data_IF_403418441292
#
_entry.id   IF_403418441292
#
_cell.length_a   1.000
_cell.length_b   1.000
_cell.length_c   1.000
_cell.angle_alpha   90.00
_cell.angle_beta   90.00
_cell.angle_gamma   90.00
#
_symmetry.space_group_name_H-M   'P 1'
#
loop_
_entity.id
_entity.type
_entity.pdbx_description
1 polymer ?
#
# COMPACT_ATOMS: atom_id res chain seq x y z
N UNK A 1 -5.97 22.59 -30.18
CA UNK A 1 -6.96 23.30 -29.13
C UNK A 1 -6.99 22.35 -27.69
N UNK A 2 -6.07 23.15 -26.90
CA UNK A 2 -5.74 22.42 -25.27
C UNK A 2 -7.05 21.48 -24.97
N UNK A 3 -7.27 20.60 -24.92
CA UNK A 3 -8.50 19.70 -24.20
C UNK A 3 -9.00 20.20 -22.86
N UNK A 4 -9.47 20.84 -22.88
CA UNK A 4 -10.69 21.46 -21.34
C UNK A 4 -11.50 20.59 -20.83
N UNK A 5 -12.26 20.42 -19.57
CA UNK A 5 -13.53 19.89 -19.09
C UNK A 5 -14.43 20.21 -19.80
N UNK A 6 -14.90 21.44 -19.94
CA UNK A 6 -15.82 22.44 -21.29
C UNK A 6 -16.06 21.73 -22.22
N UNK A 7 -15.15 21.34 -22.87
CA UNK A 7 -14.93 20.56 -24.32
C UNK A 7 -15.59 19.24 -24.27
N UNK A 8 -15.49 18.53 -22.82
CA UNK A 8 -15.54 16.99 -22.83
C UNK A 8 -17.32 17.43 -22.21
N UNK A 9 -17.98 18.46 -22.34
CA UNK A 9 -19.26 18.47 -21.54
C UNK A 9 -19.52 18.35 -20.96
N UNK A 10 -18.73 18.37 -19.76
CA UNK A 10 -18.94 19.28 -18.34
C UNK A 10 -19.48 20.62 -17.94
N UNK A 11 -20.63 20.60 -17.16
CA UNK A 11 -21.63 21.61 -17.01
C UNK A 11 -21.03 22.52 -16.28
N UNK A 12 -21.43 24.07 -16.36
CA UNK A 12 -20.42 25.26 -15.64
C UNK A 12 -20.48 24.80 -13.93
N UNK A 13 -21.28 24.38 -13.11
CA UNK A 13 -21.42 24.24 -11.73
C UNK A 13 -20.65 23.59 -11.14
N UNK A 14 -20.12 22.17 -12.04
CA UNK A 14 -19.22 21.24 -12.05
C UNK A 14 -17.51 21.25 -12.29
N UNK A 15 -17.81 22.48 -13.13
CA UNK A 15 -16.29 23.37 -13.62
C UNK A 15 -16.08 24.89 -12.68
N UNK A 16 -16.94 25.14 -12.49
CA UNK A 16 -16.29 25.98 -11.05
C UNK A 16 -15.90 25.03 -9.70
N UNK A 17 -16.71 24.11 -9.44
CA UNK A 17 -16.26 22.97 -8.06
C UNK A 17 -14.59 22.54 -8.81
N UNK A 18 -14.09 22.30 -9.91
CA UNK A 18 -12.92 21.56 -10.70
C UNK A 18 -12.37 22.92 -10.16
N UNK A 19 -12.45 24.20 -11.20
CA UNK A 19 -11.57 25.69 -10.45
C UNK A 19 -11.22 25.88 -8.98
N UNK A 20 -12.34 25.43 -8.35
CA UNK A 20 -12.06 25.98 -6.60
C UNK A 20 -10.77 25.02 -6.05
N UNK A 21 -10.73 23.85 -6.82
CA UNK A 21 -9.49 23.17 -6.96
C UNK A 21 -8.60 22.68 -7.46
N UNK A 22 -7.67 23.62 -7.68
CA UNK A 22 -6.97 23.67 -9.06
C UNK A 22 -7.18 22.98 -10.44
N UNK A 23 -8.39 22.02 -10.64
CA UNK A 23 -8.41 21.36 -11.43
C UNK A 23 -8.92 21.77 -12.58
N UNK A 24 -7.91 22.57 -13.57
CA UNK A 24 -8.38 22.57 -15.03
C UNK A 24 -8.13 22.27 -16.04
N UNK A 25 -7.08 21.43 -16.04
CA UNK A 25 -7.45 20.30 -17.33
C UNK A 25 -7.91 19.03 -17.36
N UNK A 26 -8.27 18.28 -17.61
CA UNK A 26 -8.48 16.86 -17.67
C UNK A 26 -7.20 16.23 -17.74
N UNK A 27 -7.19 15.05 -17.02
CA UNK A 27 -6.16 13.95 -17.49
C UNK A 27 -6.41 13.21 -18.57
N UNK A 28 -5.62 12.12 -18.98
CA UNK A 28 -5.82 11.32 -20.16
C UNK A 28 -6.98 10.56 -20.14
N UNK A 29 -7.14 9.99 -18.96
CA UNK A 29 -7.92 9.02 -18.57
C UNK A 29 -9.47 9.71 -18.59
N UNK A 30 -9.11 11.06 -17.87
CA UNK A 30 -10.48 11.32 -17.95
C UNK A 30 -10.84 12.35 -19.13
N UNK A 31 -10.12 12.53 -20.13
CA UNK A 31 -10.33 12.96 -21.21
C UNK A 31 -11.10 11.61 -22.28
N UNK A 32 -10.63 10.32 -22.09
CA UNK A 32 -11.31 9.37 -23.18
C UNK A 32 -12.47 9.29 -22.10
N UNK A 33 -12.50 8.79 -21.07
CA UNK A 33 -13.68 8.15 -20.40
C UNK A 33 -14.96 8.97 -20.36
N UNK A 34 -14.73 10.58 -19.84
CA UNK A 34 -16.10 11.26 -19.55
C UNK A 34 -17.01 11.38 -20.80
N UNK A 35 -16.54 11.12 -21.86
CA UNK A 35 -17.41 11.55 -22.93
C UNK A 35 -18.09 10.25 -23.36
N UNK A 36 -17.45 8.89 -23.01
CA UNK A 36 -18.29 7.73 -23.47
C UNK A 36 -18.92 7.55 -22.64
N UNK A 37 -18.68 8.06 -21.16
CA UNK A 37 -19.79 7.55 -19.75
C UNK A 37 -20.97 8.35 -20.10
N UNK A 38 -20.56 9.84 -20.39
CA UNK A 38 -21.73 10.67 -20.78
C UNK A 38 -22.90 10.16 -21.74
N UNK A 39 -22.18 9.33 -23.21
CA UNK A 39 -23.16 8.54 -23.71
C UNK A 39 -23.84 7.86 -23.70
N UNK A 40 -23.67 7.09 -22.31
CA UNK A 40 -23.77 5.40 -21.86
C UNK A 40 -23.44 4.53 -21.94
N UNK A 41 -22.48 4.37 -22.89
CA UNK A 41 -21.69 3.73 -23.38
C UNK A 41 -21.23 2.71 -21.47
N UNK A 42 -21.21 1.19 -21.93
CA UNK A 42 -20.06 0.60 -21.05
C UNK A 42 -18.89 1.11 -21.24
N UNK A 43 -18.14 1.22 -20.08
CA UNK A 43 -16.63 1.21 -20.03
C UNK A 43 -15.96 0.24 -19.34
N UNK A 44 -14.28 -0.32 -19.89
CA UNK A 44 -13.25 -0.92 -18.94
C UNK A 44 -12.68 -0.15 -19.39
N UNK A 45 -12.21 0.42 -18.49
CA UNK A 45 -11.03 1.49 -18.24
C UNK A 45 -9.44 0.85 -17.38
N UNK A 46 -8.51 0.67 -18.48
CA UNK A 46 -7.33 0.58 -17.60
C UNK A 46 -6.37 1.35 -17.11
N UNK A 47 -6.31 1.78 -15.87
CA UNK A 47 -5.58 3.34 -15.46
C UNK A 47 -4.90 2.63 -13.96
N UNK A 48 -4.04 3.49 -14.00
CA UNK A 48 -3.06 3.07 -12.65
C UNK A 48 -3.93 4.05 -11.49
N UNK A 49 -3.37 3.91 -10.24
CA UNK A 49 -3.85 4.87 -9.23
C UNK A 49 -3.11 5.94 -9.74
N UNK A 50 -4.18 7.36 -9.01
CA UNK A 50 -3.44 8.53 -9.06
C UNK A 50 -3.57 9.65 -10.47
N UNK A 51 -4.39 8.96 -10.87
CA UNK A 51 -4.39 9.18 -12.53
C UNK A 51 -5.56 9.95 -12.98
N UNK A 52 -6.27 10.39 -11.16
CA UNK A 52 -7.66 10.97 -11.67
C UNK A 52 -8.96 10.60 -11.98
N UNK A 53 -8.77 8.59 -11.90
CA UNK A 53 -9.69 7.93 -12.59
C UNK A 53 -11.66 8.35 -11.43
N UNK A 54 -11.05 8.94 -10.62
CA UNK A 54 -12.14 8.76 -9.54
C UNK A 54 -13.15 10.31 -10.63
N UNK A 55 -12.72 11.27 -10.83
CA UNK A 55 -13.13 12.45 -11.53
C UNK A 55 -13.73 11.69 -12.74
N UNK A 56 -12.90 11.05 -13.29
CA UNK A 56 -13.50 10.36 -14.53
C UNK A 56 -14.58 9.97 -14.74
N UNK A 57 -15.39 9.05 -13.59
CA UNK A 57 -16.79 8.34 -14.08
C UNK A 57 -17.84 9.12 -13.03
N UNK A 58 -16.82 9.95 -11.99
CA UNK A 58 -17.68 10.79 -11.16
C UNK A 58 -18.50 11.70 -11.23
N UNK A 59 -17.85 12.93 -12.31
CA UNK A 59 -18.48 14.00 -12.99
C UNK A 59 -19.54 13.57 -13.87
N UNK A 60 -19.53 12.76 -14.72
CA UNK A 60 -20.43 12.35 -15.41
C UNK A 60 -21.65 11.81 -14.93
N UNK A 61 -21.71 11.07 -14.00
CA UNK A 61 -22.18 10.34 -12.96
C UNK A 61 -23.53 11.51 -12.37
N UNK A 62 -22.58 12.10 -11.48
CA UNK A 62 -23.40 13.09 -11.07
C UNK A 62 -24.13 14.38 -12.02
N UNK A 63 -23.60 14.69 -13.10
CA UNK A 63 -24.26 15.17 -14.00
C UNK A 63 -25.53 14.52 -14.34
N UNK A 64 -25.88 13.10 -14.54
CA UNK A 64 -26.80 12.31 -15.17
C UNK A 64 -27.73 11.92 -14.02
N UNK A 65 -27.58 12.67 -12.77
CA UNK A 65 -28.35 12.35 -11.47
C UNK A 65 -29.61 13.73 -11.79
N UNK A 66 -31.07 13.41 -11.38
CA UNK A 66 -31.75 13.84 -11.40
C UNK A 66 -31.86 13.58 -10.23
N UNK A 67 -31.86 15.53 -8.70
CA UNK A 67 -31.52 15.36 -7.32
C UNK A 67 -33.48 15.64 -7.07
N UNK A 68 -34.34 15.58 -8.03
CA UNK A 68 -35.64 15.55 -7.28
C UNK A 68 -36.77 14.04 -7.84
N UNK A 69 -35.47 13.14 -8.02
CA UNK A 69 -36.04 11.96 -8.06
C UNK A 69 -35.32 11.35 -6.33
N UNK A 70 -36.72 10.94 -6.15
CA UNK A 70 -36.61 9.86 -4.54
C UNK A 70 -36.31 8.79 -4.86
N UNK A 71 -34.95 8.25 -5.57
CA UNK A 71 -34.34 6.60 -5.66
C UNK A 71 -33.25 6.65 -5.75
N UNK A 72 -32.39 5.98 -5.27
CA UNK A 72 -31.25 5.55 -5.71
C UNK A 72 -30.92 4.95 -7.13
N UNK A 73 -29.91 6.18 -7.83
CA UNK A 73 -29.58 6.25 -9.33
C UNK A 73 -28.63 5.63 -9.49
N UNK A 74 -27.62 5.80 -8.76
CA UNK A 74 -26.30 5.36 -9.55
C UNK A 74 -25.50 4.75 -7.98
N UNK A 75 -24.41 3.67 -8.43
CA UNK A 75 -24.06 2.98 -7.19
C UNK A 75 -22.12 3.22 -7.96
N UNK A 76 -21.71 3.30 -6.68
CA UNK A 76 -19.97 3.03 -6.77
C UNK A 76 -19.28 1.23 -5.76
N UNK A 77 -19.08 0.57 -6.37
CA UNK A 77 -18.20 -0.33 -5.46
C UNK A 77 -16.82 -0.17 -5.50
N UNK A 78 -16.13 -0.14 -4.43
CA UNK A 78 -14.87 0.18 -3.80
C UNK A 78 -14.55 -0.89 -2.83
N UNK A 79 -13.38 -1.61 -3.23
CA UNK A 79 -12.61 -2.76 -2.73
C UNK A 79 -12.27 -2.74 -1.01
N UNK A 80 -11.72 -1.68 -0.37
CA UNK A 80 -11.89 -0.75 0.85
C UNK A 80 -12.95 0.45 1.02
N UNK A 81 -13.27 -0.34 2.81
CA UNK A 81 -13.85 1.25 3.55
C UNK A 81 -13.14 3.07 3.05
N UNK A 82 -12.01 2.76 3.21
CA UNK A 82 -11.05 3.97 2.66
C UNK A 82 -11.86 4.74 1.75
N UNK A 83 -11.27 3.74 0.65
CA UNK A 83 -11.75 4.32 -0.82
C UNK A 83 -12.86 4.29 -1.08
N UNK A 84 -14.06 3.24 -0.53
CA UNK A 84 -15.39 3.77 -0.50
C UNK A 84 -15.75 5.37 -0.12
N UNK A 85 -15.12 5.62 1.19
CA UNK A 85 -15.20 6.72 1.88
C UNK A 85 -14.48 7.96 1.34
N UNK A 86 -13.41 7.96 0.38
CA UNK A 86 -13.02 8.97 -0.06
C UNK A 86 -13.86 9.00 -1.16
N UNK A 87 -14.16 8.22 -2.05
CA UNK A 87 -15.16 8.50 -3.10
C UNK A 87 -16.51 9.30 -2.62
N UNK A 88 -17.26 8.96 -1.35
CA UNK A 88 -17.98 9.44 -0.93
C UNK A 88 -18.01 11.09 -0.74
N UNK A 89 -17.18 11.56 0.06
CA UNK A 89 -16.45 12.87 0.13
C UNK A 89 -16.40 13.45 -1.50
N UNK A 90 -15.70 12.90 -2.20
CA UNK A 90 -15.57 13.67 -3.49
C UNK A 90 -16.98 14.10 -4.22
N UNK A 91 -17.81 12.59 -4.29
CA UNK A 91 -19.04 12.66 -4.46
C UNK A 91 -20.03 14.19 -3.87
N UNK A 92 -19.26 14.35 -2.54
CA UNK A 92 -20.82 15.48 -1.69
C UNK A 92 -19.91 16.48 -2.30
N UNK A 93 -18.39 16.44 -2.55
CA UNK A 93 -18.05 17.97 -2.39
C UNK A 93 -18.56 18.12 -3.56
N UNK A 94 -18.53 17.82 -4.95
CA UNK A 94 -18.89 18.23 -6.43
C UNK A 94 -20.54 18.09 -6.45
N UNK A 95 -21.25 17.10 -5.78
CA UNK A 95 -23.03 17.23 -5.44
C UNK A 95 -23.70 17.92 -4.61
N UNK A 96 -23.07 18.59 -4.23
CA UNK A 96 -23.41 19.67 -2.93
C UNK A 96 -24.56 20.35 -3.12
N UNK A 97 -24.06 21.06 -4.43
CA UNK A 97 -24.55 22.24 -5.33
C UNK A 97 -25.81 22.00 -5.80
N UNK A 98 -25.91 20.17 -6.19
CA UNK A 98 -27.05 20.12 -7.02
C UNK A 98 -27.86 19.14 -6.28
N UNK A 99 -27.63 19.51 -4.76
CA UNK A 99 -28.85 18.68 -4.16
C UNK A 99 -28.89 17.36 -3.87
N UNK A 100 -27.45 16.96 -4.53
CA UNK A 100 -27.30 14.96 -4.68
C UNK A 100 -27.02 14.36 -3.27
N UNK A 101 -27.74 13.94 -2.94
CA UNK A 101 -27.48 12.93 -1.56
C UNK A 101 -26.24 11.86 -1.67
N UNK A 102 -25.48 11.68 -1.47
CA UNK A 102 -24.54 10.42 -1.32
C UNK A 102 -24.25 9.81 -0.05
N UNK A 103 -24.56 8.69 -0.46
CA UNK A 103 -24.96 7.55 1.25
C UNK A 103 -23.60 6.47 1.12
N UNK A 104 -22.69 6.20 1.77
CA UNK A 104 -21.26 5.70 2.62
C UNK A 104 -22.44 3.89 2.87
N UNK A 105 -21.95 2.96 2.33
CA UNK A 105 -22.05 1.70 2.68
C UNK A 105 -21.42 0.83 3.05
N UNK A 106 -20.53 0.82 3.90
CA UNK A 106 -19.21 0.27 4.40
C UNK A 106 -19.87 -0.82 5.68
N UNK A 107 -18.87 -2.11 5.45
CA UNK A 107 -18.40 -2.80 6.68
C UNK A 107 -17.57 -2.27 7.67
N UNK A 108 -17.89 -2.68 9.21
CA UNK A 108 -17.31 -2.30 10.49
C UNK A 108 -17.96 -1.00 10.92
N UNK A 109 -19.39 -0.43 10.18
CA UNK A 109 -19.94 0.72 10.42
C UNK A 109 -21.46 -0.43 10.78
N UNK A 110 -21.83 0.79 11.94
CA UNK A 110 -23.80 0.17 12.16
C UNK A 110 -24.41 -0.27 10.95
N UNK A 111 -24.91 -1.11 10.70
CA UNK A 111 -25.73 -1.74 9.76
C UNK A 111 -26.76 -0.50 9.68
N UNK A 112 -27.36 -0.77 11.14
CA UNK A 112 -28.44 -0.19 11.62
C UNK A 112 -28.99 1.36 11.00
N UNK A 113 -27.55 2.28 11.58
CA UNK A 113 -27.63 3.48 11.05
C UNK A 113 -27.70 3.71 8.81
N UNK A 114 -27.07 2.80 8.55
CA UNK A 114 -27.04 3.05 7.50
C UNK A 114 -28.56 2.48 6.64
N UNK A 115 -29.06 1.94 7.10
CA UNK A 115 -30.57 1.25 6.83
C UNK A 115 -31.55 2.54 7.29
N UNK A 116 -31.29 3.64 7.92
CA UNK A 116 -32.20 4.87 8.31
C UNK A 116 -31.33 5.73 7.34
N UNK A 117 -30.36 5.90 7.30
CA UNK A 117 -30.22 6.95 5.74
C UNK A 117 -30.16 6.23 4.60
N UNK A 118 -30.80 5.17 4.57
CA UNK A 118 -31.03 4.72 3.26
C UNK A 118 -32.89 5.13 2.96
N UNK A 119 -33.53 5.04 4.05
CA UNK A 119 -34.62 6.05 3.81
C UNK A 119 -34.69 7.36 3.17
N UNK A 120 -33.71 7.92 3.90
CA UNK A 120 -33.60 9.74 3.11
C UNK A 120 -33.29 9.29 1.06
N UNK A 121 -32.97 8.34 0.60
CA UNK A 121 -33.42 8.31 -0.60
C UNK A 121 -32.07 8.48 -0.97
N UNK A 122 -30.84 8.13 -0.97
CA UNK A 122 -29.91 9.08 -1.17
C UNK A 122 -29.78 8.66 -2.97
N UNK A 123 -29.47 9.79 -3.71
CA UNK A 123 -29.29 9.17 -5.39
C UNK A 123 -28.32 8.65 -5.21
N UNK A 124 -26.88 8.88 -4.93
CA UNK A 124 -26.03 8.14 -4.88
C UNK A 124 -25.38 7.35 -4.01
N UNK A 125 -24.91 6.19 -3.88
CA UNK A 125 -24.53 5.24 -3.01
C UNK A 125 -22.79 4.24 -3.53
N UNK A 126 -22.36 4.35 -2.34
CA UNK A 126 -21.13 4.04 -2.90
C UNK A 126 -20.33 3.21 -1.92
N UNK A 127 -20.26 1.93 -2.04
CA UNK A 127 -20.19 1.05 -0.98
C UNK A 127 -19.03 -0.59 -1.46
N UNK A 128 -18.52 -1.00 -0.93
CA UNK A 128 -17.69 -2.32 -0.37
C UNK A 128 -19.08 -3.62 -0.70
N UNK A 129 -18.45 -4.31 -1.90
CA UNK A 129 -19.00 -5.77 -2.12
C UNK A 129 -19.79 -6.20 -1.10
N UNK A 130 -19.37 -6.37 -0.02
CA UNK A 130 -19.92 -7.19 1.11
C UNK A 130 -21.36 -6.90 1.99
N UNK A 131 -21.19 -5.31 2.02
CA UNK A 131 -22.08 -4.67 2.75
C UNK A 131 -23.22 -4.01 1.85
N UNK A 132 -22.87 -3.83 0.78
CA UNK A 132 -23.79 -3.85 -0.27
C UNK A 132 -24.65 -4.97 -0.52
N UNK A 133 -24.31 -6.00 -0.92
CA UNK A 133 -24.84 -7.80 -0.94
C UNK A 133 -25.54 -7.70 0.11
N UNK A 134 -25.21 -7.27 1.64
CA UNK A 134 -26.25 -7.76 3.12
C UNK A 134 -27.09 -6.89 2.53
N UNK A 135 -27.10 -5.44 2.45
CA UNK A 135 -28.78 -4.62 2.33
C UNK A 135 -29.34 -4.74 1.08
N UNK A 136 -28.48 -5.53 0.06
CA UNK A 136 -29.53 -6.23 -0.97
C UNK A 136 -30.44 -7.14 -0.69
N UNK A 137 -29.47 -7.80 -0.37
CA UNK A 137 -30.39 -9.55 0.54
C UNK A 137 -31.26 -9.37 1.49
N UNK A 138 -31.11 -8.00 2.82
CA UNK A 138 -32.09 -7.72 3.97
C UNK A 138 -33.24 -6.89 2.90
N UNK A 139 -33.22 -6.52 1.44
CA UNK A 139 -34.41 -5.45 0.50
C UNK A 139 -34.68 -4.36 1.19
N UNK A 140 -33.23 -4.17 1.77
CA UNK A 140 -33.08 -2.68 2.24
C UNK A 140 -32.34 -1.47 1.27
N UNK A 141 -31.74 -2.13 0.15
CA UNK A 141 -30.90 -1.73 -1.03
C UNK A 141 -31.85 -2.07 -2.05
N UNK A 142 -32.61 -1.45 -3.05
CA UNK A 142 -33.54 -1.58 -4.11
C UNK A 142 -32.98 -1.21 -5.48
N UNK A 143 -32.59 -2.21 -6.51
CA UNK A 143 -31.42 -2.33 -7.37
C UNK A 143 -32.18 -1.46 -8.49
N UNK A 144 -33.45 -1.81 -8.62
CA UNK A 144 -34.56 -1.64 -10.03
C UNK A 144 -34.41 -0.13 -10.33
N UNK A 145 -34.08 0.73 -9.48
CA UNK A 145 -33.68 2.69 -9.89
C UNK A 145 -32.23 2.59 -10.38
N UNK A 146 -31.34 1.97 -10.32
CA UNK A 146 -29.99 2.00 -10.60
C UNK A 146 -29.69 1.69 -11.85
N UNK A 147 -29.43 3.20 -12.47
CA UNK A 147 -29.14 2.84 -14.37
C UNK A 147 -27.44 2.64 -14.37
N UNK A 148 -26.60 2.86 -13.42
CA UNK A 148 -25.24 2.88 -13.70
C UNK A 148 -24.36 2.28 -12.75
N UNK A 149 -23.71 1.61 -12.60
CA UNK A 149 -23.03 0.83 -11.55
C UNK A 149 -21.16 0.83 -11.88
N UNK A 150 -20.82 1.50 -11.11
CA UNK A 150 -19.37 1.77 -11.53
C UNK A 150 -18.27 0.57 -10.26
N UNK A 151 -17.10 0.10 -11.15
CA UNK A 151 -16.97 -0.93 -10.08
C UNK A 151 -15.19 -0.02 -9.81
N UNK A 152 -14.61 0.23 -8.93
CA UNK A 152 -13.52 1.23 -9.01
C UNK A 152 -12.55 0.08 -8.49
N UNK A 153 -11.30 -0.22 -9.12
CA UNK A 153 -10.04 -1.33 -8.93
C UNK A 153 -10.39 -2.45 -8.88
N UNK A 154 -11.17 -2.90 -10.10
CA UNK A 154 -12.15 -4.20 -9.63
C UNK A 154 -10.71 -5.46 -9.73
N UNK A 155 -9.53 -5.32 -9.57
CA UNK A 155 -8.37 -6.02 -9.76
C UNK A 155 -8.19 -5.92 -7.99
N UNK A 156 -8.11 -5.13 -7.72
CA UNK A 156 -8.25 -5.22 -6.15
C UNK A 156 -9.27 -5.89 -5.74
N UNK A 157 -10.27 -5.59 -5.85
CA UNK A 157 -11.49 -6.31 -5.49
C UNK A 157 -11.56 -7.72 -5.66
N UNK A 158 -11.02 -8.02 -6.47
CA UNK A 158 -10.80 -9.86 -7.04
C UNK A 158 -9.64 -10.64 -5.85
N UNK A 159 -8.56 -9.57 -6.18
CA UNK A 159 -7.70 -10.23 -5.14
C UNK A 159 -8.48 -10.24 -3.72
N UNK A 160 -9.31 -9.53 -3.35
CA UNK A 160 -9.66 -9.63 -1.63
C UNK A 160 -10.72 -10.91 -1.60
N UNK A 161 -11.03 -11.60 -3.04
CA UNK A 161 -12.01 -12.24 -2.83
C UNK A 161 -13.34 -11.89 -3.33
N UNK A 162 -13.42 -10.76 -3.56
CA UNK A 162 -14.86 -9.72 -3.53
C UNK A 162 -15.50 -10.22 -4.86
N UNK A 163 -14.80 -10.92 -5.76
CA UNK A 163 -15.33 -11.45 -7.33
C UNK A 163 -16.80 -11.85 -7.19
N UNK A 164 -17.57 -12.86 -6.38
CA UNK A 164 -18.41 -13.30 -6.09
C UNK A 164 -19.64 -12.11 -5.58
N UNK A 165 -19.30 -11.44 -4.51
CA UNK A 165 -19.81 -10.63 -4.12
C UNK A 165 -20.61 -9.46 -5.60
N UNK A 166 -19.28 -9.27 -5.95
CA UNK A 166 -19.85 -8.35 -7.48
C UNK A 166 -20.49 -8.69 -8.44
N UNK A 167 -20.48 -10.29 -8.75
CA UNK A 167 -21.20 -11.01 -9.58
C UNK A 167 -22.65 -10.53 -8.95
N UNK A 168 -22.62 -11.12 -8.06
CA UNK A 168 -24.25 -11.33 -7.03
C UNK A 168 -24.97 -9.93 -6.77
N UNK A 169 -24.15 -9.02 -7.12
CA UNK A 169 -24.86 -7.57 -7.16
C UNK A 169 -25.28 -7.12 -8.52
N UNK A 170 -24.66 -7.80 -9.71
CA UNK A 170 -25.05 -7.42 -10.88
C UNK A 170 -25.89 -8.02 -11.26
N UNK A 171 -26.27 -9.44 -11.07
CA UNK A 171 -27.10 -10.25 -10.74
C UNK A 171 -28.91 -9.50 -10.49
N UNK A 172 -28.52 -8.90 -9.56
CA UNK A 172 -29.66 -8.22 -8.41
C UNK A 172 -30.12 -6.96 -9.49
N UNK A 173 -29.38 -6.57 -10.61
CA UNK A 173 -29.62 -4.99 -11.13
C UNK A 173 -30.53 -5.16 -12.26
N UNK A 174 -30.87 -3.89 -12.94
CA UNK A 174 -31.74 -4.56 -13.83
C UNK A 174 -30.45 -4.53 -15.38
N UNK A 175 -30.99 -5.22 -16.62
CA UNK A 175 -29.59 -5.55 -17.77
C UNK A 175 -29.62 -4.47 -18.44
N UNK A 176 -30.39 -3.22 -18.48
CA UNK A 176 -30.29 -2.16 -19.32
C UNK A 176 -29.47 -0.81 -18.97
N UNK A 177 -28.98 -1.52 -17.19
CA UNK A 177 -27.72 -0.34 -16.89
C UNK A 177 -26.57 -0.45 -17.68
N UNK A 178 -26.02 1.37 -17.15
CA UNK A 178 -24.53 1.24 -18.16
C UNK A 178 -23.66 0.51 -16.55
N UNK A 179 -22.33 -0.19 -17.36
CA UNK A 179 -21.36 -0.45 -16.84
C UNK A 179 -20.30 0.66 -16.80
N UNK A 180 -19.73 0.85 -15.55
CA UNK A 180 -18.07 1.01 -15.81
C UNK A 180 -16.98 0.81 -15.31
N UNK A 181 -16.18 0.34 -15.58
CA UNK A 181 -15.33 -0.93 -14.87
C UNK A 181 -14.02 -0.32 -14.93
N UNK A 182 -13.22 0.15 -13.62
CA UNK A 182 -11.86 0.79 -13.83
C UNK A 182 -11.20 -0.35 -12.98
N UNK A 183 -9.79 -0.51 -13.73
CA UNK A 183 -8.93 -1.45 -13.06
C UNK A 183 -7.02 -0.94 -13.65
N UNK A 184 -6.19 -1.28 -12.47
CA UNK A 184 -4.97 -0.72 -13.18
C UNK A 184 -4.27 -1.91 -13.78
N UNK A 185 -5.38 -3.27 -14.09
CA UNK A 185 -4.99 -4.40 -14.59
C UNK A 185 -5.94 -5.49 -15.51
N UNK A 186 -5.29 -5.58 -16.53
CA UNK A 186 -6.87 -6.50 -17.08
C UNK A 186 -6.41 -7.78 -16.97
N UNK A 187 -6.76 -8.48 -16.51
CA UNK A 187 -6.40 -10.04 -16.08
C UNK A 187 -7.28 -10.75 -16.90
N UNK A 188 -7.63 -12.07 -16.99
CA UNK A 188 -8.76 -13.11 -17.70
C UNK A 188 -9.72 -12.70 -16.99
N UNK A 189 -10.51 -13.02 -15.52
CA UNK A 189 -11.06 -12.77 -14.89
C UNK A 189 -11.67 -11.70 -14.86
N UNK A 190 -11.25 -10.52 -15.16
CA UNK A 190 -11.79 -9.18 -14.98
C UNK A 190 -12.55 -8.85 -16.85
N UNK A 191 -11.42 -9.74 -18.08
CA UNK A 191 -12.05 -9.59 -18.86
C UNK A 191 -12.92 -10.66 -19.45
N UNK A 192 -13.25 -11.30 -18.70
CA UNK A 192 -14.38 -12.64 -18.69
C UNK A 192 -15.92 -11.79 -18.11
N UNK A 193 -15.32 -11.08 -16.98
CA UNK A 193 -16.46 -10.79 -16.44
C UNK A 193 -17.01 -9.35 -17.41
N UNK A 194 -15.98 -8.77 -17.76
CA UNK A 194 -16.84 -7.66 -19.04
C UNK A 194 -17.50 -7.95 -20.27
N UNK A 195 -16.91 -9.21 -20.32
CA UNK A 195 -17.59 -9.46 -21.72
C UNK A 195 -18.90 -10.28 -21.26
N UNK A 196 -18.71 -10.96 -20.11
CA UNK A 196 -20.06 -11.52 -19.98
C UNK A 196 -21.45 -10.46 -19.61
N UNK A 197 -21.04 -9.45 -18.68
CA UNK A 197 -21.51 -8.09 -18.15
C UNK A 197 -22.22 -7.06 -19.28
N UNK A 198 -21.01 -6.93 -20.25
CA UNK A 198 -21.19 -5.55 -20.99
C UNK A 198 -21.18 -5.76 -22.30
N UNK A 199 -22.62 -5.74 -23.35
CA UNK A 199 -22.47 -5.83 -24.38
C UNK A 199 -21.78 -4.18 -24.94
N UNK A 200 -20.96 -4.75 -25.77
CA UNK A 200 -20.46 -3.65 -26.68
C UNK A 200 -19.67 -1.98 -26.03
N UNK A 201 -18.43 -2.80 -25.04
CA UNK A 201 -18.13 -1.44 -24.08
C UNK A 201 -17.00 -1.04 -24.96
N UNK A 202 -16.85 0.02 -24.55
CA UNK A 202 -15.77 1.09 -25.14
C UNK A 202 -14.60 0.31 -24.14
N UNK A 203 -13.12 0.34 -24.69
CA UNK A 203 -12.32 -0.16 -23.87
C UNK A 203 -11.20 1.21 -23.86
N UNK A 204 -10.88 1.36 -22.77
CA UNK A 204 -9.92 2.58 -22.71
C UNK A 204 -8.74 2.04 -21.96
N UNK A 205 -7.98 2.08 -22.68
CA UNK A 205 -6.12 1.92 -22.76
C UNK A 205 -5.68 3.44 -22.25
N UNK A 206 -4.85 4.05 -21.22
CA UNK A 206 -3.84 4.52 -21.18
C UNK A 206 -2.70 3.91 -21.02
N UNK A 207 -1.88 4.26 -21.75
CA UNK A 207 -0.59 3.92 -22.94
C UNK A 207 -0.26 3.14 -22.27
N UNK A 208 0.30 1.57 -22.76
CA UNK A 208 1.02 0.12 -21.98
C UNK A 208 2.22 1.00 -21.50
N UNK A 209 2.81 1.94 -22.47
CA UNK A 209 4.54 2.11 -22.33
C UNK A 209 4.92 2.66 -20.79
N UNK A 210 3.41 3.48 -19.94
CA UNK A 210 3.68 4.67 -19.68
C UNK A 210 3.24 2.89 -17.63
N UNK A 211 3.98 2.35 -17.10
CA UNK A 211 3.48 1.51 -16.25
C UNK A 211 3.49 2.00 -14.77
N UNK A 212 4.22 3.27 -15.12
CA UNK A 212 4.63 4.27 -13.57
C UNK A 212 4.41 5.82 -13.81
N UNK A 213 4.08 6.36 -12.91
CA UNK A 213 3.61 7.94 -13.39
C UNK A 213 5.01 8.92 -13.92
N UNK A 214 5.15 9.28 -14.87
CA UNK A 214 6.15 10.11 -15.96
C UNK A 214 6.85 10.56 -14.55
N UNK A 215 6.48 11.18 -13.37
CA UNK A 215 7.02 12.33 -12.34
C UNK A 215 7.83 11.51 -11.22
N UNK A 216 7.71 10.49 -11.56
CA UNK A 216 8.73 9.12 -10.53
C UNK A 216 9.89 8.95 -10.43
N UNK A 217 10.80 8.91 -9.72
CA UNK A 217 12.01 8.48 -9.51
C UNK A 217 12.36 7.44 -8.47
N UNK A 218 13.02 6.46 -9.34
CA UNK A 218 13.27 5.01 -8.83
C UNK A 218 14.11 4.89 -8.08
N UNK A 219 14.96 4.57 -7.15
CA UNK A 219 16.03 4.06 -6.41
C UNK A 219 16.34 2.91 -5.55
N UNK A 220 17.23 2.18 -5.56
CA UNK A 220 17.43 1.42 -4.53
C UNK A 220 18.22 0.86 -4.25
N UNK A 221 18.41 0.93 -2.25
CA UNK A 221 19.81 0.90 -2.08
C UNK A 221 20.16 -0.52 -0.92
N UNK A 222 21.26 -1.08 -1.58
CA UNK A 222 21.76 -2.47 -0.88
C UNK A 222 22.43 -1.80 0.71
N UNK A 223 21.81 -3.12 1.41
CA UNK A 223 22.25 -3.16 3.09
C UNK A 223 22.32 -4.32 3.54
N UNK A 224 23.05 -4.96 4.72
CA UNK A 224 22.31 -5.95 5.47
C UNK A 224 20.95 -6.09 5.79
N UNK A 225 20.64 -7.20 6.12
CA UNK A 225 19.56 -7.01 7.02
C UNK A 225 19.34 -6.51 8.20
N UNK A 226 20.04 -6.57 8.71
CA UNK A 226 20.38 -6.05 10.85
C UNK A 226 20.17 -4.56 10.89
N UNK A 227 20.28 -3.68 9.18
CA UNK A 227 20.84 -2.73 9.04
C UNK A 227 20.09 -1.77 8.30
N UNK A 228 18.52 -2.35 7.61
CA UNK A 228 17.63 -2.10 7.05
C UNK A 228 16.84 -0.44 8.26
N UNK A 229 16.99 -0.70 9.33
CA UNK A 229 16.24 -0.13 9.89
C UNK A 229 16.48 1.63 9.64
N UNK A 230 18.50 1.14 10.41
CA UNK A 230 19.24 2.62 10.28
C UNK A 230 19.08 3.14 9.17
N UNK A 231 19.58 2.48 7.75
CA UNK A 231 19.34 2.70 6.42
C UNK A 231 17.72 3.49 6.50
N UNK A 232 16.75 3.25 6.62
CA UNK A 232 15.43 3.34 6.53
C UNK A 232 15.87 4.93 7.19
N UNK A 233 15.97 5.12 8.61
CA UNK A 233 16.16 6.29 8.98
C UNK A 233 16.99 7.28 8.37
N UNK A 234 18.00 6.21 7.95
CA UNK A 234 19.52 8.15 7.26
C UNK A 234 18.62 8.22 6.12
N UNK A 235 18.05 7.61 5.13
CA UNK A 235 17.36 7.86 4.00
C UNK A 235 16.35 8.49 4.20
N UNK A 236 15.17 8.67 5.26
CA UNK A 236 14.06 9.92 5.65
C UNK A 236 14.76 11.18 5.99
N UNK A 237 16.17 10.97 6.83
CA UNK A 237 16.63 12.33 7.22
C UNK A 237 17.06 13.19 6.21
N UNK A 238 17.90 12.08 4.86
CA UNK A 238 18.87 12.75 4.07
C UNK A 238 17.71 13.23 3.15
N UNK A 239 16.58 12.76 2.78
CA UNK A 239 15.73 13.10 1.85
C UNK A 239 14.77 14.53 2.05
N UNK A 240 14.21 14.47 3.94
CA UNK A 240 13.70 15.06 4.51
C UNK A 240 12.04 15.34 3.94
N UNK A 241 11.47 14.07 3.53
CA UNK A 241 10.33 14.27 2.60
C UNK A 241 8.91 14.82 4.26
N UNK A 242 8.08 15.88 3.65
CA UNK A 242 7.11 15.98 4.92
C UNK A 242 6.17 14.96 4.65
N UNK A 243 6.00 13.97 3.71
CA UNK A 243 5.77 12.17 4.45
C UNK A 243 6.05 11.63 3.82
N UNK A 244 6.23 10.55 4.52
CA UNK A 244 6.97 9.09 3.77
C UNK A 244 5.63 8.05 4.40
N UNK A 245 5.89 6.80 3.21
CA UNK A 245 4.77 6.10 3.53
C UNK A 245 5.91 4.38 3.24
N UNK A 246 5.91 3.67 4.34
CA UNK A 246 6.69 2.81 4.50
C UNK A 246 6.14 1.23 4.15
N UNK A 247 6.47 0.85 3.36
CA UNK A 247 5.93 -0.72 3.25
C UNK A 247 6.83 -2.02 3.49
N UNK A 248 6.04 -2.90 4.83
CA UNK A 248 6.72 -4.03 5.21
C UNK A 248 5.86 -5.33 5.08
N UNK A 249 6.69 -6.35 4.65
CA UNK A 249 5.93 -7.41 4.56
C UNK A 249 4.71 -8.26 5.23
N UNK A 250 6.19 -8.36 6.56
CA UNK A 250 5.68 -8.78 7.70
C UNK A 250 5.57 -8.07 9.06
N UNK A 251 3.70 -8.37 9.16
CA UNK A 251 3.52 -7.70 10.41
C UNK A 251 3.77 -7.38 11.87
N UNK A 252 4.29 -8.93 12.02
CA UNK A 252 4.86 -8.69 13.54
C UNK A 252 6.46 -8.18 13.37
N UNK A 253 6.84 -7.49 12.16
CA UNK A 253 7.89 -6.90 12.82
C UNK A 253 7.36 -4.94 12.83
N UNK A 254 6.57 -4.69 12.26
CA UNK A 254 5.73 -3.65 11.97
C UNK A 254 6.01 -2.21 13.28
N UNK A 255 5.87 -3.04 14.54
CA UNK A 255 5.71 -2.71 15.81
C UNK A 255 7.15 -2.47 16.23
N UNK A 256 8.10 -3.10 15.68
CA UNK A 256 9.55 -3.22 16.38
C UNK A 256 10.55 -2.08 15.31
N UNK A 257 9.81 -1.77 14.22
CA UNK A 257 10.56 -0.62 13.11
C UNK A 257 9.83 0.39 14.10
N UNK A 258 8.69 0.29 14.11
CA UNK A 258 7.82 1.55 14.29
C UNK A 258 8.70 2.10 16.14
N UNK A 259 8.57 1.63 16.88
CA UNK A 259 9.61 1.61 18.04
C UNK A 259 10.75 2.51 18.50
N UNK A 260 11.59 1.47 17.51
CA UNK A 260 12.95 1.82 16.60
C UNK A 260 13.14 3.30 16.23
N UNK A 261 12.69 3.42 15.14
CA UNK A 261 12.24 4.94 14.56
C UNK A 261 12.00 5.89 15.78
N UNK A 262 11.01 5.69 16.32
CA UNK A 262 10.27 7.01 17.39
C UNK A 262 11.46 7.17 18.71
N UNK A 263 12.48 5.92 18.58
CA UNK A 263 13.16 6.05 19.60
C UNK A 263 14.83 6.64 18.91
N UNK A 264 15.09 6.56 17.28
CA UNK A 264 16.16 7.26 17.00
C UNK A 264 15.03 8.88 16.54
N UNK A 265 14.16 9.58 17.20
CA UNK A 265 13.28 10.44 16.95
C UNK A 265 12.90 10.87 15.54
N UNK A 266 12.12 10.18 15.11
CA UNK A 266 11.54 10.00 13.89
C UNK A 266 9.83 9.78 14.16
N UNK A 267 8.88 10.93 14.04
CA UNK A 267 7.61 10.72 14.43
C UNK A 267 7.22 9.73 13.27
N UNK A 268 6.67 8.55 13.92
CA UNK A 268 6.39 7.46 13.24
C UNK A 268 4.87 6.83 13.83
N UNK A 269 4.20 6.23 13.15
CA UNK A 269 3.06 5.55 13.67
C UNK A 269 3.34 4.68 12.72
N UNK A 270 2.19 3.40 13.38
CA UNK A 270 1.74 1.89 11.96
C UNK A 270 0.35 1.79 11.95
N UNK A 271 0.54 1.09 10.78
CA UNK A 271 -1.09 0.67 9.92
C UNK A 271 -1.08 -0.87 10.39
N UNK A 272 -1.96 -1.46 11.41
CA UNK A 272 -2.07 -3.00 11.06
C UNK A 272 -3.06 -3.01 10.29
N UNK A 273 -3.82 -4.53 9.58
CA UNK A 273 -4.32 -4.83 8.57
C UNK A 273 -5.49 -5.27 9.24
N UNK A 274 -5.67 -5.57 10.87
CA UNK A 274 -6.47 -5.91 11.68
C UNK A 274 -6.53 -4.75 13.23
N UNK A 275 -6.06 -3.60 12.63
CA UNK A 275 -6.21 -2.61 13.63
C UNK A 275 -7.74 -2.13 13.59
N UNK A 276 -8.61 -1.78 15.02
CA UNK A 276 -9.75 -0.82 14.87
C UNK A 276 -9.87 -0.04 14.44
N UNK A 277 -11.06 0.36 13.99
CA UNK A 277 -11.36 1.46 13.37
C UNK A 277 -10.58 2.57 13.82
N UNK A 278 -11.11 3.00 15.33
CA UNK A 278 -10.63 4.04 15.78
C UNK A 278 -9.26 4.12 16.02
N UNK A 279 -8.67 3.46 16.07
CA UNK A 279 -7.36 3.38 15.89
C UNK A 279 -6.31 4.06 14.69
N UNK A 280 -6.96 2.98 14.08
CA UNK A 280 -6.66 2.93 12.14
C UNK A 280 -7.28 4.68 11.98
N UNK A 281 -8.39 5.66 12.11
CA UNK A 281 -8.65 6.07 12.33
C UNK A 281 -8.03 7.49 12.59
N UNK A 282 -7.52 7.69 14.17
CA UNK A 282 -6.77 8.43 14.59
C UNK A 282 -5.48 8.47 13.63
N UNK A 283 -4.67 7.34 13.55
CA UNK A 283 -3.36 7.44 12.89
C UNK A 283 -3.61 8.22 11.42
N UNK A 284 -4.32 7.88 10.97
CA UNK A 284 -4.35 8.38 9.53
C UNK A 284 -4.42 10.02 9.45
N UNK A 285 -5.88 10.47 10.59
CA UNK A 285 -5.81 11.78 11.06
C UNK A 285 -4.39 12.50 11.56
N UNK A 286 -3.87 11.93 12.04
CA UNK A 286 -2.17 12.65 12.68
C UNK A 286 -1.81 12.88 11.42
N UNK A 287 -1.41 11.55 10.56
CA UNK A 287 -0.53 11.98 9.14
C UNK A 287 -0.70 12.34 8.19
N UNK A 288 -2.25 13.10 7.97
CA UNK A 288 -2.55 14.20 7.40
C UNK A 288 -2.82 15.10 7.71
N UNK A 289 -2.51 15.46 8.96
CA UNK A 289 -2.15 17.06 9.59
C UNK A 289 -0.88 17.29 10.19
N UNK A 290 0.22 16.10 9.06
CA UNK A 290 1.72 16.26 9.68
C UNK A 290 2.57 16.43 10.70
N UNK A 291 1.05 15.46 11.61
CA UNK A 291 2.07 15.18 13.12
C UNK A 291 2.48 13.71 12.87
N UNK A 292 2.36 13.29 12.08
CA UNK A 292 3.58 12.02 11.61
C UNK A 292 4.38 12.26 10.51
N UNK A 293 5.71 12.03 10.57
CA UNK A 293 6.70 11.96 9.26
C UNK A 293 6.32 10.60 8.64
N UNK A 294 6.71 9.57 9.26
CA UNK A 294 6.61 8.14 8.67
C UNK A 294 5.11 7.39 9.12
N UNK A 295 4.50 7.23 8.30
CA UNK A 295 3.51 6.06 8.42
C UNK A 295 4.03 4.26 7.38
N UNK A 296 4.10 3.84 8.64
CA UNK A 296 4.46 2.06 8.24
C UNK A 296 2.71 1.61 7.96
N UNK A 297 2.98 0.43 6.79
CA UNK A 297 2.18 -0.36 6.23
C UNK A 297 2.31 -1.28 5.60
N UNK A 298 1.53 -2.62 6.41
CA UNK A 298 1.58 -3.49 5.36
C UNK A 298 0.75 -3.34 4.23
N UNK A 299 0.78 -4.08 2.94
CA UNK A 299 -0.35 -4.25 1.40
C UNK A 299 -1.20 -3.88 1.54
N UNK A 300 -2.25 -4.58 2.43
CA UNK A 300 -3.18 -4.60 2.90
C UNK A 300 -4.05 -3.67 3.86
N UNK A 301 -2.97 -2.90 4.27
CA UNK A 301 -3.20 -2.02 5.50
C UNK A 301 -3.28 -0.32 4.67
N UNK A 302 -2.52 -0.29 3.42
CA UNK A 302 -2.11 0.88 2.78
C UNK A 302 -3.37 0.64 1.52
N UNK A 303 -4.05 -0.02 1.27
CA UNK A 303 -4.93 -0.60 0.66
C UNK A 303 -5.71 0.76 0.65
N UNK A 304 -6.35 1.43 -0.73
CA UNK A 304 -7.21 2.66 -0.16
C UNK A 304 -6.92 4.09 -0.09
N UNK A 305 -5.73 3.98 0.72
CA UNK A 305 -5.40 4.98 1.62
C UNK A 305 -4.59 6.20 0.30
N UNK A 306 -5.45 7.32 0.61
CA UNK A 306 -5.16 8.59 -0.12
C UNK A 306 -5.28 9.29 0.68
N UNK A 307 -3.64 9.63 0.41
CA UNK A 307 -2.68 10.91 0.94
C UNK A 307 -2.53 11.59 0.42
N UNK A 308 -3.02 12.93 0.68
CA UNK A 308 -2.32 14.38 -0.15
C UNK A 308 -1.31 14.69 0.33
N UNK A 309 0.07 15.17 -0.29
CA UNK A 309 1.25 15.84 -0.25
C UNK A 309 2.28 14.42 0.21
N UNK A 310 2.05 12.77 -0.78
CA UNK A 310 2.97 12.23 0.15
C UNK A 310 4.13 12.06 -0.65
N UNK A 311 5.04 12.12 -0.36
CA UNK A 311 6.27 12.82 -0.82
C UNK A 311 7.52 11.61 -1.44
N UNK A 312 7.58 10.54 -0.18
CA UNK A 312 8.01 9.40 -0.70
C UNK A 312 7.60 8.16 -0.50
N UNK A 313 7.86 7.44 -0.88
CA UNK A 313 7.25 5.61 -0.53
C UNK A 313 8.85 4.89 -0.59
N UNK A 314 8.84 4.19 0.33
CA UNK A 314 10.20 3.50 0.90
C UNK A 314 8.90 1.86 0.86
N UNK A 315 9.73 1.22 0.32
CA UNK A 315 9.68 -0.51 0.57
C UNK A 315 11.16 -0.51 0.97
N UNK A 316 10.46 -1.24 2.60
CA UNK A 316 11.33 -1.09 3.43
C UNK A 316 11.58 -3.44 3.19
N UNK A 317 10.76 -4.17 2.53
CA UNK A 317 10.66 -5.55 1.88
C UNK A 317 10.41 -5.13 0.61
N UNK A 318 11.07 -5.47 -0.36
CA UNK A 318 10.94 -5.32 -1.78
C UNK A 318 9.67 -6.05 -1.86
N UNK A 319 8.96 -5.31 -3.02
CA UNK A 319 7.28 -6.11 -3.32
C UNK A 319 7.42 -7.17 -3.84
N UNK A 320 6.26 -7.95 -3.71
CA UNK A 320 5.88 -9.29 -4.02
C UNK A 320 6.02 -10.00 -5.48
N UNK A 321 5.11 -8.73 -6.03
CA UNK A 321 5.92 -8.87 -7.42
C UNK A 321 5.83 -7.68 -8.00
N UNK A 322 5.87 -7.49 -9.38
CA UNK A 322 5.97 -6.13 -10.48
C UNK A 322 4.34 -4.95 -10.04
N UNK A 323 3.84 -5.90 -9.52
CA UNK A 323 1.88 -5.16 -10.06
C UNK A 323 1.90 -4.70 -8.53
N UNK A 324 1.91 -5.39 -7.14
CA UNK A 324 2.56 -4.38 -6.16
C UNK A 324 3.06 -3.44 -5.80
N UNK A 325 4.52 -3.66 -6.69
CA UNK A 325 5.62 -2.54 -6.50
C UNK A 325 4.91 -1.22 -7.72
N UNK A 326 4.49 -1.39 -8.43
CA UNK A 326 3.78 -0.40 -9.35
C UNK A 326 2.40 0.48 -7.89
N UNK A 327 1.28 -0.12 -7.35
CA UNK A 327 0.39 -0.09 -6.48
C UNK A 327 1.08 0.64 -5.57
N UNK A 328 2.43 -0.03 -4.90
CA UNK A 328 2.72 0.99 -3.33
C UNK A 328 3.86 2.20 -4.66
N UNK A 329 3.95 2.31 -5.28
CA UNK A 329 4.74 3.44 -6.06
C UNK A 329 3.65 4.64 -6.53
N UNK A 330 2.31 3.94 -7.04
CA UNK A 330 1.45 5.11 -7.15
C UNK A 330 0.74 5.73 -5.67
N UNK A 331 1.36 5.60 -4.63
CA UNK A 331 0.60 6.18 -3.84
C UNK A 331 1.57 7.59 -3.30
N UNK A 332 2.37 8.24 -4.14
CA UNK A 332 3.06 8.85 -4.27
C UNK A 332 3.29 9.52 -5.80
N UNK A 333 3.67 11.15 -6.28
CA UNK A 333 3.87 11.57 -7.62
C UNK A 333 2.31 11.28 -8.46
N UNK A 334 1.47 11.98 -7.62
CA UNK A 334 -0.10 11.78 -7.96
C UNK A 334 -0.30 13.10 -8.46
N UNK A 335 -0.89 13.14 -9.85
CA UNK A 335 -1.55 14.55 -10.68
C UNK A 335 -0.40 14.99 -11.33
N UNK A 336 0.44 14.07 -11.54
CA UNK A 336 1.85 14.83 -12.49
C UNK A 336 3.04 15.59 -11.49
N UNK A 337 2.87 15.67 -9.95
CA UNK A 337 3.66 15.58 -8.98
C UNK A 337 4.70 14.84 -8.73
N UNK A 338 6.38 15.14 -8.81
CA UNK A 338 6.90 14.70 -8.77
C UNK A 338 6.96 13.56 -7.35
N UNK A 339 7.45 12.54 -7.28
CA UNK A 339 7.37 11.61 -6.00
C UNK A 339 8.76 10.58 -6.31
N UNK A 340 8.73 10.63 -5.43
CA UNK A 340 10.22 9.15 -4.79
C UNK A 340 10.07 8.26 -4.32
N UNK A 341 10.08 6.64 -4.95
CA UNK A 341 10.21 5.16 -4.67
C UNK A 341 11.65 4.74 -4.21
N UNK A 342 11.94 4.21 -3.26
CA UNK A 342 13.14 4.30 -2.47
C UNK A 342 12.76 2.34 -2.17
N UNK A 343 13.67 1.66 -2.78
CA UNK A 343 13.31 0.44 -2.45
C UNK A 343 14.82 0.03 -1.51
N UNK A 344 14.87 -0.65 -0.10
CA UNK A 344 15.78 -1.14 0.79
C UNK A 344 15.77 -2.96 0.85
N UNK A 345 17.14 -2.90 0.27
CA UNK A 345 16.82 -4.41 -0.43
C UNK A 345 18.73 -4.93 0.27
N UNK A 346 18.87 -6.35 0.69
CA UNK A 346 19.32 -6.89 0.71
C UNK A 346 20.39 -7.29 -0.80
N UNK A 347 21.80 -7.72 -0.48
CA UNK A 347 22.35 -8.07 -2.11
C UNK A 347 21.75 -9.46 -2.63
N UNK A 348 20.84 -10.02 -1.99
CA UNK A 348 20.32 -11.44 -2.32
C UNK A 348 19.15 -11.17 -2.86
N UNK A 349 18.91 -9.97 -2.79
CA UNK A 349 17.27 -9.32 -3.47
C UNK A 349 17.60 -8.26 -4.50
N UNK A 350 18.80 -7.88 -4.73
CA UNK A 350 18.94 -6.96 -5.72
C UNK A 350 18.38 -7.45 -7.13
N UNK A 351 18.31 -8.92 -7.33
CA UNK A 351 17.97 -9.53 -8.91
C UNK A 351 16.50 -9.27 -8.95
N UNK A 352 15.54 -8.88 -7.60
CA UNK A 352 13.91 -8.64 -7.72
C UNK A 352 14.18 -7.10 -8.37
N UNK A 353 14.94 -6.02 -7.75
CA UNK A 353 14.72 -4.61 -8.61
C UNK A 353 15.31 -4.74 -9.96
N UNK A 354 16.60 -5.75 -10.61
CA UNK A 354 16.33 -5.96 -11.61
C UNK A 354 15.37 -6.45 -12.54
N UNK A 355 14.68 -7.08 -12.17
CA UNK A 355 13.43 -8.06 -12.65
C UNK A 355 12.20 -7.47 -13.15
N UNK A 356 11.97 -6.48 -12.10
CA UNK A 356 10.87 -4.93 -11.63
C UNK A 356 11.11 -4.02 -12.72
N UNK A 357 12.76 -4.16 -12.82
CA UNK A 357 12.91 -2.87 -13.95
C UNK A 357 12.86 -2.81 -15.31
N UNK A 358 13.32 -4.36 -15.86
CA UNK A 358 12.70 -5.12 -17.21
C UNK A 358 11.13 -5.59 -17.25
N UNK A 359 10.71 -5.93 -16.21
CA UNK A 359 8.86 -6.13 -16.69
C UNK A 359 8.17 -5.05 -16.65
N UNK A 360 8.92 -3.85 -15.82
CA UNK A 360 7.87 -2.81 -15.83
C UNK A 360 8.56 -1.50 -17.00
N UNK A 361 9.85 -1.50 -17.43
CA UNK A 361 10.39 -1.00 -18.41
C UNK A 361 10.45 0.73 -17.40
N UNK A 362 11.04 0.86 -16.39
CA UNK A 362 11.16 1.44 -15.90
C UNK A 362 12.80 1.61 -15.13
N UNK A 363 13.28 2.59 -15.06
CA UNK A 363 14.93 2.81 -14.75
C UNK A 363 15.08 2.73 -12.97
N UNK A 364 15.15 1.67 -12.63
CA UNK A 364 15.24 1.86 -10.97
C UNK A 364 16.92 1.70 -10.79
N UNK A 365 16.94 2.71 -10.34
CA UNK A 365 18.47 2.67 -10.28
C UNK A 365 19.39 2.70 -8.62
N UNK A 366 20.41 1.72 -8.66
CA UNK A 366 21.13 1.74 -7.77
C UNK A 366 22.02 2.88 -6.76
N UNK A 367 21.79 3.25 -5.53
CA UNK A 367 22.43 4.31 -4.70
C UNK A 367 23.02 3.91 -3.93
N UNK A 368 23.89 4.70 -3.38
CA UNK A 368 24.14 4.51 -1.86
C UNK A 368 24.58 5.78 -0.99
N UNK A 369 24.61 5.81 0.24
CA UNK A 369 24.83 7.55 1.18
C UNK A 369 26.40 7.06 1.59
N UNK A 370 27.01 7.77 0.97
CA UNK A 370 28.40 8.01 1.41
C UNK A 370 28.63 9.44 1.55
N UNK A 371 29.38 9.94 2.67
CA UNK A 371 29.38 10.97 3.09
C UNK A 371 28.01 12.05 3.39
N UNK A 372 26.58 11.41 4.05
CA UNK A 372 25.84 12.04 3.95
C UNK A 372 25.25 12.32 2.42
N UNK A 373 25.47 12.01 1.30
CA UNK A 373 25.55 12.36 0.26
C UNK A 373 24.85 10.89 -0.52
N UNK A 374 23.85 11.40 -1.36
CA UNK A 374 23.35 9.66 -2.17
C UNK A 374 23.61 10.18 -3.48
N UNK A 375 25.11 9.08 -3.49
CA UNK A 375 26.12 8.62 -4.76
C UNK A 375 25.56 7.40 -5.41
N UNK A 376 25.68 7.41 -6.88
CA UNK A 376 25.84 6.13 -7.82
C UNK A 376 27.26 5.07 -6.66
N UNK A 377 27.25 3.74 -6.95
CA UNK A 377 28.06 3.39 -6.28
C UNK A 377 29.28 2.87 -7.60
N UNK A 378 30.38 3.43 -6.54
CA UNK A 378 31.82 2.81 -7.53
C UNK A 378 31.40 1.39 -7.88
N UNK A 379 32.22 0.82 -8.73
CA UNK A 379 32.91 -0.23 -8.33
C UNK A 379 33.72 -1.06 -7.51
N UNK A 380 34.62 -0.13 -6.85
CA UNK A 380 35.15 -0.08 -6.01
C UNK A 380 34.70 -0.54 -4.03
N UNK A 381 33.69 0.74 -4.13
CA UNK A 381 32.78 0.25 -2.89
C UNK A 381 32.15 -0.60 -2.72
N UNK A 382 31.69 -1.86 -3.60
CA UNK A 382 30.90 -2.78 -3.66
C UNK A 382 31.63 -4.23 -2.18
N UNK A 383 32.92 -3.70 -2.37
CA UNK A 383 34.06 -4.47 -1.52
C UNK A 383 33.90 -4.00 0.09
N UNK A 384 34.01 -2.74 0.50
CA UNK A 384 33.98 -2.01 1.82
C UNK A 384 32.68 -2.35 2.75
N UNK A 385 32.65 -3.03 3.73
CA UNK A 385 31.75 -3.08 4.47
C UNK A 385 31.78 -1.78 5.18
N UNK A 386 30.54 -1.46 6.22
CA UNK A 386 30.83 0.09 6.80
C UNK A 386 32.15 -0.30 8.43
N UNK A 387 32.93 0.76 8.07
CA UNK A 387 33.96 0.84 8.96
C UNK A 387 33.17 1.30 10.19
N UNK A 388 33.05 0.50 11.20
CA UNK A 388 31.96 1.11 12.50
C UNK A 388 33.69 2.39 12.60
N UNK A 389 32.64 3.78 13.41
CA UNK A 389 34.14 4.88 13.98
C UNK A 389 34.36 3.83 15.24
N UNK A 390 35.82 3.02 14.82
CA UNK A 390 36.32 3.29 16.13
C UNK A 390 36.21 4.17 17.08
N UNK A 391 36.38 4.72 17.84
CA UNK A 391 36.85 5.58 18.94
C UNK A 391 38.28 6.17 18.92
N UNK A 392 37.99 7.36 18.65
CA UNK A 392 39.12 7.79 18.44
C UNK A 392 40.26 7.86 20.19
N UNK A 393 41.24 7.46 19.87
CA UNK A 393 42.28 7.20 20.64
C UNK A 393 43.05 8.76 20.26
N UNK A 394 42.93 9.76 21.44
CA UNK A 394 43.37 10.81 21.98
C UNK A 394 44.81 10.31 21.51
N UNK A 395 45.27 10.88 20.76
CA UNK A 395 47.43 11.28 20.54
C UNK A 395 47.40 12.57 21.14
N UNK A 396 47.60 12.63 22.84
CA UNK A 396 48.97 13.34 23.22
C UNK A 396 49.34 12.28 24.13
N UNK A 397 50.98 12.90 23.89
CA UNK A 397 51.63 12.10 24.52
C UNK A 397 52.45 11.23 24.03
N UNK A 398 53.46 11.30 23.26
CA UNK A 398 54.91 10.34 22.96
C UNK A 398 56.30 11.48 22.24
N UNK A 399 56.01 12.29 22.89
CA UNK A 399 57.31 13.24 22.12
C UNK A 399 58.71 13.05 23.40
N UNK A 400 59.55 12.25 23.24
CA UNK A 400 60.96 12.48 24.00
C UNK A 400 61.40 10.40 24.28
N UNK A 401 62.37 10.29 23.51
CA UNK A 401 63.46 9.61 23.54
C UNK A 401 64.16 9.11 22.27
N UNK A 402 64.84 9.34 21.46
CA UNK A 402 65.54 8.41 20.51
C UNK A 402 66.39 7.48 21.48
N UNK A 403 66.37 6.64 20.16
CA UNK A 403 68.00 5.23 19.91
C UNK A 403 67.45 4.79 19.23
N UNK A 404 67.80 4.93 17.81
CA UNK A 404 68.20 3.31 16.46
C UNK A 404 69.55 2.89 16.69
N UNK A 405 69.77 2.36 16.05
CA UNK A 405 69.17 0.39 15.77
C UNK A 405 70.17 -0.27 15.79
N UNK A 406 70.30 -1.93 16.02
CA UNK A 406 71.39 -2.69 15.61
C UNK A 406 70.65 -3.80 14.88
N UNK A 407 70.74 -4.24 13.83
CA UNK A 407 70.94 -5.59 13.36
C UNK A 407 71.34 -6.76 13.40
N UNK A 408 70.45 -8.40 13.51
CA UNK A 408 71.26 -9.36 13.13
C UNK A 408 70.37 -10.20 12.89
N UNK A 409 71.26 -10.87 12.94
CA UNK A 409 70.52 -12.17 11.41
C UNK A 409 70.33 -13.35 12.02
N UNK A 410 69.86 -14.00 11.17
CA UNK A 410 69.31 -15.84 10.99
C UNK A 410 69.01 -16.94 12.38
N UNK A 411 68.29 -17.94 11.48
CA UNK A 411 68.90 -19.17 11.91
C UNK A 411 67.13 -19.95 12.18
N UNK A 412 67.04 -20.38 10.96
CA UNK A 412 66.13 -21.56 10.38
C UNK A 412 66.85 -23.06 10.92
N UNK A 413 66.33 -23.97 11.20
CA UNK A 413 65.36 -25.04 11.27
C UNK A 413 65.29 -25.93 12.61
N UNK A 414 64.16 -26.92 12.25
CA UNK A 414 63.89 -27.78 12.81
C UNK A 414 62.59 -28.47 13.38
N UNK A 415 62.34 -29.73 12.80
CA UNK A 415 61.48 -30.76 12.58
C UNK A 415 60.72 -31.79 14.03
N UNK A 416 59.54 -32.09 14.16
CA UNK A 416 59.82 -33.46 14.89
C UNK A 416 58.24 -33.62 15.48
N UNK A 417 57.34 -34.24 14.82
CA UNK A 417 56.73 -35.33 14.84
C UNK A 417 56.50 -35.96 16.28
N UNK A 418 55.75 -36.82 15.98
CA UNK A 418 54.52 -37.17 16.61
C UNK A 418 53.50 -37.79 17.79
N UNK A 419 52.56 -38.30 17.46
CA UNK A 419 51.69 -39.70 17.32
C UNK A 419 50.83 -39.57 19.18
N UNK A 420 49.70 -39.76 18.92
CA UNK A 420 48.89 -40.67 19.86
C UNK A 420 48.04 -40.25 20.58
N UNK A 421 46.79 -41.16 19.67
CA UNK A 421 45.90 -41.90 20.16
C UNK A 421 44.28 -41.48 21.50
N UNK A 422 43.08 -41.60 20.80
CA UNK A 422 42.23 -42.34 21.53
C UNK A 422 42.06 -42.70 22.61
N UNK A 423 40.96 -43.42 23.07
CA UNK A 423 39.76 -42.94 22.69
C UNK A 423 38.79 -43.20 24.17
N UNK A 424 37.72 -42.71 24.31
CA UNK A 424 36.83 -42.83 25.70
C UNK A 424 35.09 -42.83 25.31
N UNK A 425 34.62 -44.03 25.04
CA UNK A 425 33.51 -44.07 25.10
C UNK A 425 32.78 -43.65 26.02
N UNK A 426 31.29 -42.50 26.17
CA UNK A 426 30.64 -42.15 26.91
C UNK A 426 29.01 -42.82 26.79
N UNK A 427 28.77 -43.52 27.24
CA UNK A 427 26.96 -44.55 26.92
C UNK A 427 26.06 -42.92 27.45
N UNK A 428 25.21 -42.72 27.03
CA UNK A 428 24.13 -41.65 27.09
C UNK A 428 22.67 -42.59 27.12
N UNK A 429 21.98 -42.53 28.03
CA UNK A 429 21.24 -42.98 28.48
C UNK A 429 20.12 -42.67 27.78
N UNK A 430 18.88 -43.27 27.31
CA UNK A 430 17.70 -42.84 26.56
C UNK A 430 16.51 -42.44 27.29
N UNK A 431 16.32 -41.45 27.58
CA UNK A 431 15.23 -40.87 28.32
C UNK A 431 13.50 -40.98 27.22
N UNK A 432 12.65 -41.63 28.07
CA UNK A 432 11.29 -42.44 27.73
C UNK A 432 10.34 -41.31 27.27
N UNK A 433 9.74 -42.24 26.50
CA UNK A 433 8.47 -41.05 25.35
C UNK A 433 8.04 -40.22 26.78
N UNK A 434 7.38 -40.91 27.86
CA UNK A 434 6.90 -40.02 28.96
C UNK A 434 7.34 -38.90 28.98
N UNK A 435 8.69 -38.73 29.52
CA UNK A 435 9.19 -37.15 29.96
C UNK A 435 9.42 -36.11 29.18
N UNK A 436 9.50 -36.51 27.55
CA UNK A 436 8.89 -35.49 26.91
C UNK A 436 8.36 -34.83 26.69
N UNK A 437 6.87 -35.57 26.36
CA UNK A 437 5.88 -34.93 26.94
C UNK A 437 5.09 -34.14 27.67
N UNK A 438 5.89 -34.42 28.80
CA UNK A 438 5.74 -33.38 30.28
C UNK A 438 6.22 -32.55 29.96
N UNK A 439 7.43 -32.53 29.56
CA UNK A 439 8.44 -31.20 29.28
C UNK A 439 7.88 -30.39 28.08
N UNK A 440 7.47 -30.81 27.38
CA UNK A 440 6.48 -30.20 26.39
C UNK A 440 5.10 -28.75 26.29
N UNK A 441 4.26 -29.49 27.92
CA UNK A 441 3.24 -29.85 28.24
C UNK A 441 3.28 -28.14 29.08
N UNK A 442 4.72 -28.24 29.86
CA UNK A 442 5.02 -27.18 30.93
C UNK A 442 5.83 -26.07 29.63
N UNK A 443 6.57 -26.56 28.93
CA UNK A 443 6.71 -25.16 27.96
C UNK A 443 5.38 -24.75 27.57
N UNK A 444 4.38 -25.20 27.38
CA UNK A 444 3.27 -24.55 26.41
C UNK A 444 2.48 -23.47 27.65
N UNK A 445 2.57 -23.92 29.14
CA UNK A 445 2.11 -23.27 29.89
C UNK A 445 2.65 -21.95 30.77
N UNK A 446 4.04 -21.88 30.39
CA UNK A 446 4.94 -20.64 30.90
C UNK A 446 4.13 -19.03 30.30
N UNK A 447 3.72 -18.67 28.99
CA UNK A 447 3.18 -18.00 28.77
C UNK A 447 1.20 -17.84 29.41
N UNK A 448 0.81 -18.52 29.29
CA UNK A 448 -0.67 -18.32 29.48
C UNK A 448 -1.14 -17.45 30.35
N UNK A 449 -1.89 -16.64 30.24
CA UNK A 449 -2.37 -15.73 30.95
C UNK A 449 -3.67 -16.44 32.07
N UNK A 450 -3.47 -15.48 33.56
CA UNK A 450 -4.06 -15.96 34.94
C UNK A 450 -5.35 -16.89 34.89
N UNK A 451 -6.56 -16.23 34.01
CA UNK A 451 -7.55 -16.93 33.68
C UNK A 451 -7.67 -18.01 33.28
N UNK A 452 -6.91 -18.62 32.24
CA UNK A 452 -6.65 -20.04 31.57
C UNK A 452 -6.22 -21.06 32.49
N UNK A 453 -5.29 -20.67 33.54
CA UNK A 453 -5.01 -21.73 34.61
C UNK A 453 -6.01 -22.26 35.73
N UNK A 454 -6.87 -21.25 36.05
CA UNK A 454 -7.96 -21.50 37.02
C UNK A 454 -9.07 -22.43 36.72
N UNK A 455 -9.09 -22.57 35.12
CA UNK A 455 -10.28 -23.71 34.15
C UNK A 455 -9.68 -25.32 34.23
N UNK A 456 -8.73 -25.27 34.97
CA UNK A 456 -7.45 -26.76 34.98
C UNK A 456 -7.75 -27.47 35.98
N UNK A 457 -8.60 -27.08 37.32
CA UNK A 457 -8.59 -27.53 38.79
C UNK A 457 -10.22 -27.41 39.10
N UNK A 458 -11.03 -27.46 38.70
CA UNK A 458 -12.37 -28.57 38.78
C UNK A 458 -12.65 -29.91 38.66
N UNK A 459 -12.71 -30.73 40.02
CA UNK A 459 -13.21 -32.16 39.40
C UNK A 459 -14.83 -31.70 39.17
N UNK A 460 -14.74 -33.20 38.12
CA UNK A 460 -16.25 -33.47 37.88
C UNK A 460 -16.97 -34.18 39.35
N UNK A 461 -18.04 -33.63 39.28
CA UNK A 461 -18.88 -33.88 40.30
C UNK A 461 -20.46 -33.88 39.27
#
# INVERSE_FOLDING_TARGET
MTLNFESLGIEPDLLTKLAEHEITQPSPVQAQAIPEIMKGKHVLARSQTGTGKTLAYLLPLLQAIDPQKKATQKMILAPSQELAMQIVREGQRYGEQRGIRVLGLIGGAAIKRQIEKLKDHPQLVVGTPGRVRELIAAKKLKMHNITTIVIDEVDQMFQLGGAGDVKNILGTAQRDRQLVFLSATLNDEIQALAKHEMNDYVEIGIDPDQKTASGLEHYYFVTEERDKVDMLRRLVRHFNPRKALVFVNTTNAIGEIEAKLNHMGLTTASLYGDADKVTRSNVLARFREDKLKVLIASDVAARGLDIEGLEMVIHFDPATDSQAYVHRAGRTGRMGRKGLVVSVVTERETFIMRKFSRELDINITERTLYGGRVVVPRPADAKRAPVRPSEARTISDAVESGKAPVRGENGRPGRTAATGSAPGKGKGAALSKAGKAQRERERKNKGAPRWLKEKGSKPNE
#
